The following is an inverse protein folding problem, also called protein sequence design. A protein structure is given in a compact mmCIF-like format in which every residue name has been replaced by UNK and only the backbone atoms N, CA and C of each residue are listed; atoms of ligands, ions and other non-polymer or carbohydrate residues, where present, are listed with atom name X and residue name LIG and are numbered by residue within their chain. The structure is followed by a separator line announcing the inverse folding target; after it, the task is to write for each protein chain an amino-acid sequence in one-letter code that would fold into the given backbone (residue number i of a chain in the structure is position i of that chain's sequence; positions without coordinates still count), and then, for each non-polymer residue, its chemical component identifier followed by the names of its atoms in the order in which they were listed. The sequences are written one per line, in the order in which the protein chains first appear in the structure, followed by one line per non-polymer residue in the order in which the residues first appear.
data_IF_472371901701
#
_entry.id   IF_472371901701
#
_cell.length_a   1.000
_cell.length_b   1.000
_cell.length_c   1.000
_cell.angle_alpha   90.00
_cell.angle_beta   90.00
_cell.angle_gamma   90.00
#
_symmetry.space_group_name_H-M   'P 1'
#
loop_
_entity.id
_entity.type
_entity.pdbx_description
1 polymer ?
#
# COMPACT_ATOMS: atom_id res chain seq x y z
N UNK A 1 -21.87 -17.61 -30.02
CA UNK A 1 -20.69 -16.70 -29.74
C UNK A 1 -20.86 -15.72 -28.59
N UNK A 2 -20.62 -16.67 -27.11
CA UNK A 2 -20.69 -15.61 -26.21
C UNK A 2 -19.54 -14.41 -26.09
N UNK A 3 -20.65 -13.26 -25.75
CA UNK A 3 -20.18 -11.93 -25.26
C UNK A 3 -19.26 -12.35 -24.46
N UNK A 4 -17.86 -11.88 -24.20
CA UNK A 4 -17.00 -11.91 -23.44
C UNK A 4 -17.53 -11.33 -22.35
N UNK A 5 -17.07 -12.01 -21.29
CA UNK A 5 -17.67 -11.41 -19.64
C UNK A 5 -17.00 -10.80 -18.90
N UNK A 6 -17.31 -9.30 -19.45
CA UNK A 6 -16.23 -8.14 -18.72
C UNK A 6 -17.25 -8.05 -16.84
N UNK A 7 -15.87 -8.31 -16.35
CA UNK A 7 -15.97 -8.79 -14.95
C UNK A 7 -16.04 -7.09 -14.41
N UNK A 8 -17.30 -6.80 -13.19
CA UNK A 8 -17.60 -5.81 -12.62
C UNK A 8 -16.45 -5.38 -11.97
N UNK A 9 -15.66 -6.31 -11.61
CA UNK A 9 -14.42 -5.77 -10.53
C UNK A 9 -13.35 -4.95 -11.75
N UNK A 10 -13.43 -5.29 -12.73
CA UNK A 10 -12.37 -4.39 -13.82
C UNK A 10 -13.20 -3.29 -13.95
N UNK A 11 -14.13 -2.59 -13.49
CA UNK A 11 -14.43 -1.24 -13.46
C UNK A 11 -14.00 -0.35 -12.36
N UNK A 12 -14.01 -1.04 -11.51
CA UNK A 12 -13.25 -0.28 -10.11
C UNK A 12 -12.21 0.19 -10.40
N UNK A 13 -11.67 1.53 -10.12
CA UNK A 13 -10.63 1.84 -10.75
C UNK A 13 -9.85 3.35 -9.64
N UNK A 14 -9.12 3.54 -9.37
CA UNK A 14 -8.36 4.60 -8.80
C UNK A 14 -8.92 4.73 -7.42
N UNK A 15 -9.03 5.71 -6.33
CA UNK A 15 -9.58 5.67 -5.78
C UNK A 15 -10.91 4.88 -5.18
N UNK A 16 -11.94 4.76 -6.23
CA UNK A 16 -13.14 3.67 -5.90
C UNK A 16 -12.75 2.69 -5.45
N UNK A 17 -11.26 2.39 -5.79
CA UNK A 17 -10.59 0.74 -5.02
C UNK A 17 -10.64 0.65 -3.55
N UNK A 18 -10.49 1.81 -3.06
CA UNK A 18 -10.49 1.80 -1.32
C UNK A 18 -11.34 2.02 -0.98
N UNK A 19 -12.73 2.15 -1.72
CA UNK A 19 -14.19 2.31 -1.16
C UNK A 19 -14.58 0.87 -1.66
N UNK A 20 -14.45 0.20 -2.52
CA UNK A 20 -14.62 -1.19 -2.27
C UNK A 20 -14.25 -2.05 -1.41
N UNK A 21 -12.92 -2.21 -1.15
CA UNK A 21 -11.91 -2.54 -0.18
C UNK A 21 -12.43 -2.29 1.15
N UNK A 22 -12.81 -1.14 1.25
CA UNK A 22 -13.30 -0.88 2.98
C UNK A 22 -14.41 -1.62 3.08
N UNK A 23 -15.45 -1.85 1.83
CA UNK A 23 -16.50 -2.37 2.43
C UNK A 23 -16.28 -3.86 2.55
N UNK A 24 -15.86 -4.60 1.15
CA UNK A 24 -15.32 -5.91 1.08
C UNK A 24 -14.33 -6.47 2.75
N UNK A 25 -13.59 -5.68 3.33
CA UNK A 25 -13.36 -6.17 4.64
C UNK A 25 -13.71 -5.14 5.81
N UNK A 26 -14.97 -4.64 5.76
CA UNK A 26 -16.31 -4.31 6.54
C UNK A 26 -15.13 -3.38 7.50
N UNK A 27 -14.30 -2.12 7.13
CA UNK A 27 -13.24 -1.54 8.29
C UNK A 27 -14.32 -0.40 9.06
N UNK A 28 -14.99 -0.57 9.81
CA UNK A 28 -15.59 0.03 10.58
C UNK A 28 -15.13 1.86 10.81
N UNK A 29 -16.61 2.25 11.03
CA UNK A 29 -16.33 3.65 11.77
C UNK A 29 -14.97 3.89 13.08
N UNK A 30 -15.70 3.09 13.98
CA UNK A 30 -15.14 2.81 15.54
C UNK A 30 -13.27 1.91 15.54
N UNK A 31 -13.14 1.32 13.89
CA UNK A 31 -11.70 0.98 13.81
C UNK A 31 -11.14 1.69 13.73
N UNK A 32 -11.60 2.94 13.02
CA UNK A 32 -10.63 4.03 11.70
C UNK A 32 -10.37 5.02 13.09
N UNK A 33 -11.79 5.29 14.11
CA UNK A 33 -11.75 5.84 15.23
C UNK A 33 -10.61 5.58 16.50
N UNK A 34 -10.64 4.66 16.54
CA UNK A 34 -9.70 3.62 17.36
C UNK A 34 -8.02 3.90 16.72
N UNK A 35 -7.99 3.94 15.66
CA UNK A 35 -6.45 4.12 14.64
C UNK A 35 -6.10 5.29 15.11
N UNK A 36 -7.25 6.30 14.53
CA UNK A 36 -6.86 7.67 14.77
C UNK A 36 -6.18 8.44 16.29
N UNK A 37 -6.79 7.85 17.27
CA UNK A 37 -6.04 7.50 18.53
C UNK A 37 -4.98 6.99 19.31
N UNK A 38 -4.59 6.41 18.48
CA UNK A 38 -2.69 6.04 18.38
C UNK A 38 -1.99 6.55 17.93
N UNK A 39 -2.82 7.88 16.71
CA UNK A 39 -1.46 8.48 15.54
C UNK A 39 -0.67 9.25 17.04
N UNK A 40 -1.15 10.03 18.27
CA UNK A 40 0.53 10.58 19.24
C UNK A 40 1.18 9.26 19.89
N UNK A 41 0.67 8.00 19.52
CA UNK A 41 1.83 7.10 20.16
C UNK A 41 2.48 6.56 19.04
N UNK A 42 1.78 6.90 17.18
CA UNK A 42 2.53 6.13 16.05
C UNK A 42 3.67 7.13 15.80
N UNK A 43 3.98 8.53 15.49
CA UNK A 43 4.66 9.55 15.52
C UNK A 43 6.08 9.29 16.35
N UNK A 44 5.92 9.13 17.58
CA UNK A 44 7.23 9.09 18.14
C UNK A 44 8.01 7.89 18.28
N UNK A 45 7.36 6.58 17.58
CA UNK A 45 8.17 5.31 17.29
C UNK A 45 8.57 5.23 15.66
N UNK A 46 8.23 6.07 14.60
CA UNK A 46 8.02 6.32 12.89
C UNK A 46 9.57 6.47 12.90
N UNK A 47 10.39 7.44 13.71
CA UNK A 47 11.92 7.51 13.41
C UNK A 47 12.55 6.04 13.59
N UNK A 48 12.14 5.33 14.73
CA UNK A 48 13.01 4.13 14.90
C UNK A 48 12.10 3.23 13.93
N UNK A 49 11.67 3.21 13.72
CA UNK A 49 10.48 1.89 12.47
C UNK A 49 11.28 2.31 11.04
N UNK A 50 11.30 3.86 10.65
CA UNK A 50 12.26 4.16 9.46
C UNK A 50 13.73 3.99 9.60
N UNK A 51 14.15 3.69 10.70
CA UNK A 51 15.68 3.21 10.70
C UNK A 51 15.80 1.90 10.72
N UNK A 52 15.16 1.28 11.27
CA UNK A 52 14.90 -0.93 10.88
C UNK A 52 14.39 -0.87 9.17
N UNK A 53 13.65 0.13 8.96
CA UNK A 53 13.51 -0.10 7.83
C UNK A 53 14.71 -0.13 6.30
N UNK A 54 15.22 1.02 6.32
CA UNK A 54 16.36 1.28 5.56
C UNK A 54 17.68 0.17 6.16
N UNK A 55 17.79 0.42 7.52
CA UNK A 55 18.77 -1.20 8.14
C UNK A 55 18.43 -2.06 7.48
N UNK A 56 17.86 -2.69 6.98
CA UNK A 56 17.33 -3.56 6.44
C UNK A 56 17.77 -3.42 4.76
N UNK A 57 16.89 -2.73 4.71
CA UNK A 57 17.02 -2.17 2.91
C UNK A 57 18.67 -2.10 2.31
N UNK A 58 19.67 -1.64 3.28
CA UNK A 58 20.94 -1.35 2.85
C UNK A 58 21.95 -2.67 3.24
N UNK A 59 21.12 -3.53 3.90
CA UNK A 59 21.77 -4.56 3.94
C UNK A 59 21.95 -5.30 2.78
N UNK A 60 21.19 -5.74 2.00
CA UNK A 60 20.99 -6.04 0.67
C UNK A 60 21.48 -5.39 -0.74
N UNK A 61 22.45 -5.73 -1.30
CA UNK A 61 22.79 -4.73 -2.53
C UNK A 61 21.72 -4.77 -3.30
N UNK A 62 20.48 -5.89 -3.94
CA UNK A 62 19.50 -5.80 -4.65
C UNK A 62 18.63 -4.45 -4.47
N UNK A 63 18.45 -4.06 -3.36
CA UNK A 63 17.33 -2.70 -2.36
C UNK A 63 18.69 -1.61 -2.03
N UNK A 64 19.80 -1.80 -2.05
CA UNK A 64 20.71 -0.55 -1.96
C UNK A 64 20.97 -0.13 -3.06
N UNK A 65 21.11 -0.40 -3.93
CA UNK A 65 21.03 -0.03 -5.39
C UNK A 65 20.25 1.52 -5.63
N UNK A 66 18.61 1.53 -5.30
CA UNK A 66 18.15 2.01 -5.51
C UNK A 66 17.89 3.78 -4.74
N UNK A 67 18.66 3.56 -3.66
CA UNK A 67 19.56 4.58 -2.63
C UNK A 67 20.31 5.48 -3.21
N UNK A 68 21.31 5.33 -4.51
CA UNK A 68 22.49 6.03 -4.53
C UNK A 68 22.22 7.83 -4.88
N UNK A 69 22.75 8.48 -4.47
CA UNK A 69 22.86 9.93 -4.63
C UNK A 69 21.26 10.81 -4.11
N UNK A 70 20.65 9.58 -3.24
CA UNK A 70 19.34 10.36 -2.76
C UNK A 70 19.87 10.63 -1.19
N UNK A 71 18.78 11.86 -0.63
CA UNK A 71 18.91 12.48 0.16
C UNK A 71 18.10 11.22 1.31
N UNK A 72 19.16 10.79 1.90
CA UNK A 72 18.48 10.02 3.69
C UNK A 72 17.36 10.57 4.50
N UNK A 73 17.41 11.46 4.55
CA UNK A 73 16.68 12.43 5.66
C UNK A 73 15.32 12.94 5.06
N UNK A 74 15.54 12.99 3.35
CA UNK A 74 13.98 12.83 2.56
C UNK A 74 13.63 11.73 2.57
N UNK A 75 13.98 10.67 2.48
CA UNK A 75 13.36 9.40 2.34
C UNK A 75 13.07 8.59 3.96
N UNK A 76 13.58 8.82 4.88
CA UNK A 76 13.18 8.44 5.86
C UNK A 76 12.05 9.06 6.59
N UNK A 77 11.98 11.01 6.26
CA UNK A 77 10.85 11.97 6.15
C UNK A 77 9.28 11.35 5.73
N UNK A 78 9.72 10.57 4.31
CA UNK A 78 8.55 9.86 3.72
C UNK A 78 8.30 8.37 4.15
N UNK A 79 8.77 7.98 4.53
CA UNK A 79 8.34 6.45 5.18
C UNK A 79 7.74 6.66 6.49
N UNK A 80 7.92 7.76 7.07
CA UNK A 80 7.67 8.30 8.69
C UNK A 80 6.17 8.68 8.62
N UNK A 81 6.13 9.62 7.46
CA UNK A 81 5.02 10.08 6.96
C UNK A 81 3.59 9.01 6.46
N UNK A 82 4.45 8.07 5.57
CA UNK A 82 3.40 7.41 5.32
C UNK A 82 2.84 6.42 6.63
N UNK A 83 3.61 5.80 7.16
CA UNK A 83 3.42 4.79 8.36
C UNK A 83 2.69 5.45 9.25
N UNK A 84 2.74 7.16 9.59
CA UNK A 84 2.16 7.40 10.61
C UNK A 84 0.29 7.63 9.30
N UNK A 85 0.37 8.14 8.75
CA UNK A 85 -0.66 8.06 7.69
C UNK A 85 -1.82 6.89 8.04
N UNK A 86 -0.78 5.46 8.28
CA UNK A 86 -1.89 4.27 9.03
C UNK A 86 -2.69 4.43 9.87
N UNK A 87 -2.71 5.26 10.71
CA UNK A 87 -2.99 5.52 12.02
C UNK A 87 -3.89 6.96 11.92
N UNK A 88 -4.17 7.42 10.60
CA UNK A 88 -4.65 9.26 10.45
C UNK A 88 -6.27 8.58 10.81
N UNK A 89 -7.06 7.57 10.59
CA UNK A 89 -8.18 7.64 10.91
C UNK A 89 -9.09 8.00 9.95
N UNK A 90 -8.65 8.31 8.88
CA UNK A 90 -9.36 8.82 7.73
C UNK A 90 -8.56 8.43 6.62
N UNK A 91 -9.90 7.03 5.74
CA UNK A 91 -9.39 6.38 4.83
C UNK A 91 -10.42 6.64 3.66
N UNK A 92 -10.32 7.75 2.54
CA UNK A 92 -10.87 8.59 1.64
C UNK A 92 -10.24 8.43 0.69
N UNK A 93 -10.48 9.04 -0.31
CA UNK A 93 -9.94 9.00 -2.16
C UNK A 93 -8.88 9.93 -2.05
N UNK A 94 -8.40 10.96 -0.87
CA UNK A 94 -7.13 11.51 -0.95
C UNK A 94 -6.31 10.47 -0.56
N UNK A 95 -6.33 9.46 0.84
CA UNK A 95 -5.99 8.90 1.29
C UNK A 95 -5.41 7.16 0.08
N UNK A 96 -6.54 7.28 -0.79
CA UNK A 96 -6.46 6.52 -1.98
C UNK A 96 -5.04 7.24 -2.44
N UNK A 97 -5.06 7.98 -3.35
CA UNK A 97 -4.48 8.75 -3.96
C UNK A 97 -2.92 8.82 -3.71
N UNK A 98 -2.73 9.19 -2.72
CA UNK A 98 -1.57 8.76 -2.11
C UNK A 98 -0.82 7.33 -2.03
N UNK A 99 -1.73 6.34 -1.74
CA UNK A 99 -1.17 5.47 -1.54
C UNK A 99 -0.87 5.05 -3.40
N UNK A 100 -1.98 4.78 -4.30
CA UNK A 100 -1.58 5.04 -5.71
C UNK A 100 -0.40 5.69 -6.38
N UNK A 101 -0.23 6.97 -5.24
CA UNK A 101 0.73 7.59 -6.28
C UNK A 101 2.71 7.01 -5.66
N UNK A 102 2.22 6.56 -4.12
CA UNK A 102 3.09 5.90 -4.03
C UNK A 102 4.04 4.88 -4.54
N UNK A 103 2.41 3.95 -4.85
CA UNK A 103 2.84 2.57 -5.88
C UNK A 103 3.35 3.01 -7.38
N UNK A 104 2.62 4.30 -7.88
CA UNK A 104 3.46 4.80 -9.51
C UNK A 104 4.79 5.02 -9.05
N UNK A 105 5.17 6.13 -8.30
CA UNK A 105 6.76 6.30 -7.87
C UNK A 105 7.45 5.06 -7.78
N UNK A 106 7.14 3.40 -7.17
CA UNK A 106 8.04 2.57 -6.95
C UNK A 106 7.99 2.02 -8.64
N UNK A 107 7.13 1.75 -9.19
CA UNK A 107 6.94 1.27 -10.44
C UNK A 107 8.15 2.35 -12.04
N UNK A 108 7.90 3.77 -11.22
CA UNK A 108 8.77 4.76 -12.40
C UNK A 108 10.05 4.29 -11.71
N UNK A 109 10.80 4.05 -10.69
CA UNK A 109 12.03 3.54 -10.42
C UNK A 109 12.30 2.36 -10.44
N UNK A 110 11.63 1.41 -11.43
CA UNK A 110 11.84 -0.13 -11.69
C UNK A 110 11.66 -0.88 -10.65
N UNK A 111 11.19 -0.47 -9.39
CA UNK A 111 11.70 -1.18 -7.54
C UNK A 111 10.77 -2.70 -8.23
N UNK A 112 10.74 -3.89 -8.28
CA UNK A 112 10.73 -5.03 -8.42
C UNK A 112 9.30 -5.08 -6.45
N UNK A 113 7.86 -5.57 -7.17
CA UNK A 113 6.87 -5.43 -6.28
C UNK A 113 7.09 -6.00 -4.83
N UNK A 114 8.31 -6.94 -4.92
CA UNK A 114 8.49 -8.18 -3.36
C UNK A 114 9.34 -7.45 -2.61
N UNK A 115 9.74 -6.33 -2.98
CA UNK A 115 10.59 -5.88 -2.01
C UNK A 115 9.48 -4.77 -1.04
N UNK A 116 8.75 -3.70 -1.42
CA UNK A 116 8.03 -3.29 -0.19
C UNK A 116 6.91 -4.07 0.16
N UNK A 117 6.67 -4.97 -0.06
CA UNK A 117 5.75 -6.46 0.51
C UNK A 117 6.86 -6.55 1.36
N UNK A 118 7.77 -7.33 1.16
CA UNK A 118 8.39 -8.05 2.26
C UNK A 118 8.93 -7.34 3.42
N UNK A 119 8.91 -5.30 3.13
CA UNK A 119 9.01 -4.69 4.20
C UNK A 119 7.68 -4.27 5.38
N UNK A 120 7.26 -5.10 4.95
CA UNK A 120 5.62 -5.20 5.70
C UNK A 120 5.90 -5.98 6.82
N UNK A 121 6.75 -6.50 6.89
CA UNK A 121 7.58 -7.05 8.44
C UNK A 121 7.81 -6.71 9.61
N UNK A 122 8.63 -5.51 8.71
CA UNK A 122 9.04 -4.35 9.53
C UNK A 122 7.81 -3.56 10.24
N UNK A 123 7.24 -2.95 8.97
CA UNK A 123 5.74 -2.38 9.36
C UNK A 123 4.58 -2.77 10.47
N UNK A 124 5.10 -4.35 10.04
CA UNK A 124 3.92 -5.17 11.33
C UNK A 124 4.12 -4.83 12.79
N UNK A 125 5.55 -5.13 13.03
CA UNK A 125 6.30 -5.23 14.32
C UNK A 125 6.13 -3.89 15.04
N UNK A 126 6.12 -2.78 14.45
CA UNK A 126 6.50 -1.56 15.08
C UNK A 126 4.55 -0.92 15.19
N UNK A 127 3.68 -1.28 14.20
CA UNK A 127 2.12 -1.64 14.15
C UNK A 127 1.55 -2.25 15.35
N UNK A 128 2.31 -3.68 15.52
CA UNK A 128 1.72 -4.57 16.66
C UNK A 128 2.31 -3.67 18.18
N UNK A 129 2.83 -3.00 18.47
CA UNK A 129 3.38 -2.43 19.43
C UNK A 129 2.65 -1.37 19.72
N UNK A 130 2.28 -0.31 18.26
CA UNK A 130 1.39 0.79 18.89
C UNK A 130 0.00 0.04 19.30
N UNK A 131 -0.39 -1.09 18.34
CA UNK A 131 -2.07 -1.38 18.93
C UNK A 131 -1.75 -1.61 20.80
N UNK A 132 -0.78 -2.34 21.05
CA UNK A 132 -0.44 -2.81 22.33
C UNK A 132 -0.61 -2.09 23.29
N UNK A 133 -0.12 -0.13 22.84
CA UNK A 133 -0.56 0.34 23.85
C UNK A 133 -2.11 1.32 24.06
N UNK A 134 -2.96 0.83 23.18
CA UNK A 134 -4.13 0.84 23.16
C UNK A 134 -5.07 0.08 24.59
N UNK A 135 -6.45 1.21 24.62
CA UNK A 135 -7.04 0.65 25.84
C UNK A 135 -7.70 -1.09 25.15
N UNK A 136 -7.68 -0.89 24.33
CA UNK A 136 -8.33 -2.36 23.69
C UNK A 136 -7.35 -2.85 22.40
N UNK A 137 -6.41 -3.64 22.99
CA UNK A 137 -5.30 -3.61 22.27
C UNK A 137 -5.47 -4.64 21.19
N UNK A 138 -6.33 -6.03 21.01
CA UNK A 138 -6.71 -6.55 20.44
C UNK A 138 -8.07 -6.25 19.30
N UNK A 139 -8.52 -5.01 19.46
CA UNK A 139 -9.51 -4.50 18.35
C UNK A 139 -8.05 -3.57 17.59
N UNK A 140 -7.61 -2.57 18.23
CA UNK A 140 -6.46 -2.05 17.75
C UNK A 140 -5.57 -2.97 16.65
N UNK A 141 -5.39 -4.00 17.08
CA UNK A 141 -4.37 -4.62 16.22
C UNK A 141 -4.84 -5.11 14.76
N UNK A 142 -6.26 -5.88 15.40
CA UNK A 142 -7.34 -6.18 14.07
C UNK A 142 -7.37 -4.91 12.91
N UNK A 143 -7.73 -3.65 13.75
CA UNK A 143 -7.87 -2.65 13.10
C UNK A 143 -6.81 -1.94 12.14
N UNK A 144 -5.50 -2.12 12.66
CA UNK A 144 -4.48 -1.68 11.92
C UNK A 144 -4.14 -3.02 10.97
N UNK A 145 -4.17 -3.98 11.09
CA UNK A 145 -4.00 -5.34 9.97
C UNK A 145 -4.80 -4.29 8.63
N UNK A 146 -6.34 -4.53 9.30
CA UNK A 146 -6.98 -4.34 8.27
C UNK A 146 -6.47 -3.31 7.37
N UNK A 147 -6.24 -1.94 7.84
CA UNK A 147 -5.65 -0.90 7.14
C UNK A 147 -4.48 -1.29 6.16
N UNK A 148 -3.49 -1.52 6.95
CA UNK A 148 -2.22 -2.17 6.48
C UNK A 148 -2.35 -3.13 4.89
N UNK A 149 -3.49 -3.95 5.26
CA UNK A 149 -3.59 -4.75 3.81
C UNK A 149 -4.35 -4.13 3.17
N UNK A 150 -5.26 -2.96 3.16
CA UNK A 150 -5.92 -1.87 2.44
C UNK A 150 -4.65 -1.12 1.70
N UNK A 151 -3.87 -0.42 2.50
CA UNK A 151 -2.61 -0.30 1.91
C UNK A 151 -2.08 -0.71 0.70
N UNK A 152 -1.71 -1.81 1.18
CA UNK A 152 -1.03 -3.34 0.54
C UNK A 152 -2.10 -3.33 -0.86
N UNK A 153 -2.90 -3.50 -0.80
CA UNK A 153 -4.16 -3.63 -2.09
C UNK A 153 -3.94 -2.32 -2.99
N UNK A 154 -3.53 -1.35 -2.41
CA UNK A 154 -3.99 -0.03 -3.08
C UNK A 154 -2.45 -0.15 -3.72
N UNK A 155 -1.68 0.42 -3.35
CA UNK A 155 -0.05 0.49 -3.69
C UNK A 155 0.34 -0.18 -4.98
N UNK A 156 -0.24 -1.90 -4.24
CA UNK A 156 0.47 -2.65 -5.49
C UNK A 156 -1.25 -2.95 -6.31
N UNK A 157 -1.97 -1.99 -6.82
CA UNK A 157 -3.09 -1.64 -7.56
C UNK A 157 -2.12 -1.12 -9.05
N UNK A 158 -1.43 -0.20 -8.16
CA UNK A 158 -0.39 0.92 -9.21
C UNK A 158 0.61 0.16 -10.20
N UNK A 159 0.76 -1.27 -9.71
CA UNK A 159 2.27 -1.75 -10.72
C UNK A 159 0.68 -2.72 -11.46
N UNK A 160 -0.28 -3.52 -11.10
CA UNK A 160 -1.04 -4.06 -12.06
C UNK A 160 -1.44 -2.89 -12.96
N UNK A 161 -2.01 -2.12 -12.80
CA UNK A 161 -2.62 -0.70 -13.90
C UNK A 161 -1.31 -0.38 -14.54
N UNK A 162 -0.17 -0.24 -14.18
CA UNK A 162 0.88 0.00 -15.46
C UNK A 162 1.56 -1.20 -16.09
N UNK A 163 1.19 -2.74 -15.47
CA UNK A 163 1.42 -3.64 -16.50
C UNK A 163 0.45 -3.17 -17.87
N UNK A 164 -0.50 -3.55 -17.28
CA UNK A 164 -2.51 -3.14 -18.08
C UNK A 164 -1.94 -2.37 -19.05
N UNK A 165 -1.44 -1.31 -18.53
CA UNK A 165 -1.94 -0.01 -19.24
C UNK A 165 -0.85 0.00 -20.49
N UNK A 166 0.10 -0.77 -20.39
CA UNK A 166 1.64 -0.75 -21.34
C UNK A 166 0.82 -1.93 -22.08
N UNK A 167 0.23 -2.92 -21.81
CA UNK A 167 -0.10 -4.08 -23.13
C UNK A 167 -1.57 -3.95 -23.61
N UNK A 168 -1.97 -2.73 -22.88
CA UNK A 168 -3.44 -2.45 -23.70
C UNK A 168 -2.53 -1.60 -25.03
N UNK A 169 -1.50 -0.51 -24.69
CA UNK A 169 -1.22 0.46 -25.95
C UNK A 169 -0.70 -0.73 -26.94
N UNK A 170 0.24 -1.65 -26.46
CA UNK A 170 0.73 -2.69 -27.33
C UNK A 170 -0.42 -3.01 -27.98
N UNK A 171 -1.60 -3.81 -27.64
CA UNK A 171 -2.45 -4.40 -27.89
C UNK A 171 -3.71 -3.49 -28.51
N UNK A 172 -3.74 -2.24 -28.55
CA UNK A 172 -4.93 -1.75 -28.61
C UNK A 172 -6.15 -1.00 -28.16
N UNK A 173 -6.08 -2.35 -26.67
CA UNK A 173 -7.24 -2.82 -26.23
C UNK A 173 -7.00 -3.14 -24.59
N UNK A 174 -7.92 -2.46 -23.61
CA UNK A 174 -7.45 -2.97 -22.28
C UNK A 174 -7.98 -4.70 -22.11
N UNK A 175 -9.25 -4.87 -22.39
CA UNK A 175 -10.22 -5.95 -22.80
C UNK A 175 -9.04 -7.15 -23.64
N UNK A 176 -8.74 -7.10 -24.45
CA UNK A 176 -7.53 -8.12 -25.11
C UNK A 176 -6.16 -8.19 -24.35
N UNK A 177 -5.54 -6.72 -23.95
CA UNK A 177 -4.67 -7.14 -22.79
C UNK A 177 -4.95 -7.78 -21.71
N UNK A 178 -5.87 -7.70 -20.75
CA UNK A 178 -6.45 -8.75 -19.59
C UNK A 178 -6.66 -9.94 -20.30
N UNK A 179 -6.81 -10.10 -21.61
CA UNK A 179 -7.27 -12.07 -21.82
C UNK A 179 -5.95 -12.00 -22.53
N UNK A 180 -4.81 -11.89 -22.86
CA UNK A 180 -3.62 -12.07 -23.08
C UNK A 180 -3.00 -12.41 -21.35
N UNK A 181 -2.91 -11.81 -20.55
CA UNK A 181 -2.50 -12.11 -19.20
C UNK A 181 -3.15 -13.23 -18.19
N UNK A 182 -4.19 -13.89 -18.89
CA UNK A 182 -5.22 -14.80 -18.54
C UNK A 182 -4.24 -15.88 -19.37
N UNK A 183 -3.38 -15.80 -20.45
CA UNK A 183 -3.08 -16.95 -21.12
C UNK A 183 -3.97 -17.85 -21.50
N UNK A 184 -5.10 -16.97 -22.07
CA UNK A 184 -5.99 -17.53 -22.46
C UNK A 184 -6.38 -16.91 -24.18
N UNK A 185 -5.06 -17.62 -25.20
CA UNK A 185 -4.91 -17.42 -26.54
C UNK A 185 -6.08 -17.78 -26.98
#
# INVERSE_FOLDING_TARGET
MSTPHRRSSWEVKDAAILAELITLMNLSPDEAALLKSLGPTAEPLAPQMTTAFYERLFAHDNTKEYFEGKAMERLHGMIARWFIGLFSGTYDEEYAHQRLYIGHIHVKIGLPVRYPLAMMDVVMQYGDQIAAQSSQPQAALKAFRKVLSLDVAIFNQAYEDNQLKHLADIVGCEALARRLLLGTS
#
